data_IF_482892731303
#
_entry.id   IF_482892731303
#
_cell.length_a   1.000
_cell.length_b   1.000
_cell.length_c   1.000
_cell.angle_alpha   90.00
_cell.angle_beta   90.00
_cell.angle_gamma   90.00
#
_symmetry.space_group_name_H-M   'P 1'
#
loop_
_entity.id
_entity.type
_entity.pdbx_description
1 polymer ?
#
# COMPACT_ATOMS: atom_id res chain seq x y z
N UNK A 1 0.86 -12.31 5.65
CA UNK A 1 0.07 -11.36 6.21
C UNK A 1 0.03 -10.55 4.96
N UNK A 2 -1.08 -10.05 4.77
CA UNK A 2 -1.89 -9.26 3.26
C UNK A 2 -1.91 -7.90 4.29
N UNK A 3 -1.12 -6.63 4.09
CA UNK A 3 -1.46 -5.36 3.96
C UNK A 3 -2.77 -4.80 3.28
N UNK A 4 -4.02 -4.16 3.45
CA UNK A 4 -5.35 -3.96 3.03
C UNK A 4 -5.94 -2.27 3.43
N UNK A 5 -6.31 -1.53 2.64
CA UNK A 5 -6.44 -0.07 3.49
C UNK A 5 -8.08 -0.21 3.37
N UNK A 6 -8.74 -0.86 2.47
CA UNK A 6 -10.16 -0.65 1.77
C UNK A 6 -10.30 1.10 2.00
N UNK A 7 -9.65 1.43 1.34
CA UNK A 7 -9.34 3.14 0.88
C UNK A 7 -10.81 3.35 -0.26
N UNK A 8 -11.42 4.42 0.67
CA UNK A 8 -12.80 5.36 0.18
C UNK A 8 -12.62 6.64 -0.28
N UNK A 9 -13.08 7.45 -0.81
CA UNK A 9 -13.22 8.82 -0.76
C UNK A 9 -14.09 9.32 0.64
N UNK A 10 -13.72 10.22 1.19
CA UNK A 10 -13.97 10.31 2.00
C UNK A 10 -14.07 11.88 2.54
N UNK A 11 -14.36 12.29 4.17
CA UNK A 11 -14.28 13.85 4.20
C UNK A 11 -12.34 14.20 4.35
N UNK A 12 -12.33 15.47 3.99
CA UNK A 12 -11.22 16.53 4.02
C UNK A 12 -10.35 16.62 4.91
N UNK A 13 -10.49 15.67 6.34
CA UNK A 13 -9.93 16.15 7.30
C UNK A 13 -8.84 15.25 7.00
N UNK A 14 -7.31 15.44 7.66
CA UNK A 14 -6.41 14.74 8.29
C UNK A 14 -6.47 13.33 8.80
N UNK A 15 -7.51 12.38 9.16
CA UNK A 15 -7.71 11.46 9.35
C UNK A 15 -7.60 10.07 8.85
N UNK A 16 -7.02 9.24 9.04
CA UNK A 16 -7.17 7.79 8.11
C UNK A 16 -8.50 7.25 7.90
N UNK A 17 -9.64 7.48 8.58
CA UNK A 17 -10.97 7.14 8.48
C UNK A 17 -12.19 7.75 8.55
N UNK A 18 -13.36 6.98 7.75
CA UNK A 18 -14.57 7.93 7.69
C UNK A 18 -15.58 7.29 9.09
N UNK A 19 -16.00 8.65 9.04
CA UNK A 19 -17.17 8.62 10.05
C UNK A 19 -18.51 9.34 9.89
N UNK A 20 -19.79 8.92 9.31
CA UNK A 20 -21.31 8.91 9.39
C UNK A 20 -21.70 8.85 10.73
N UNK A 21 -22.89 9.62 11.28
CA UNK A 21 -23.37 9.96 12.20
C UNK A 21 -22.64 9.60 13.44
N UNK A 22 -21.59 9.90 13.50
CA UNK A 22 -20.64 8.99 14.64
C UNK A 22 -19.98 8.02 14.71
N UNK A 23 -20.44 7.46 14.04
CA UNK A 23 -19.96 5.75 13.96
C UNK A 23 -19.04 6.24 12.43
N UNK A 24 -17.77 4.83 13.28
CA UNK A 24 -16.84 4.56 11.81
C UNK A 24 -17.20 3.48 10.60
N UNK A 25 -17.05 4.02 9.71
CA UNK A 25 -17.77 3.42 8.18
C UNK A 25 -17.04 3.01 7.06
N UNK A 26 -15.51 3.62 7.76
CA UNK A 26 -14.42 2.70 6.47
C UNK A 26 -13.15 3.81 6.59
N UNK A 27 -12.66 3.36 5.80
CA UNK A 27 -10.52 3.92 5.35
C UNK A 27 -10.69 4.74 4.47
N UNK A 28 -9.84 5.65 4.49
CA UNK A 28 -9.45 6.50 3.58
C UNK A 28 -8.38 6.79 3.56
N UNK A 29 -7.06 5.60 4.26
CA UNK A 29 -5.84 5.80 4.47
C UNK A 29 -5.32 5.32 3.01
N UNK A 30 -4.14 5.21 2.23
CA UNK A 30 -3.68 5.01 0.97
C UNK A 30 -3.08 4.32 1.24
N UNK A 31 -2.61 3.47 0.25
CA UNK A 31 -1.27 2.25 0.61
C UNK A 31 0.13 2.98 0.72
N UNK A 32 0.54 3.83 0.29
CA UNK A 32 1.22 4.48 0.83
C UNK A 32 2.02 5.33 2.09
N UNK A 33 0.86 5.38 2.37
CA UNK A 33 0.63 5.89 4.22
C UNK A 33 1.09 4.58 4.53
N UNK A 34 -0.20 3.05 4.32
CA UNK A 34 0.16 2.20 4.91
C UNK A 34 1.34 1.61 5.08
N UNK A 35 2.18 1.70 3.68
CA UNK A 35 3.52 1.16 3.98
C UNK A 35 4.59 1.92 4.56
N UNK A 36 4.28 3.07 5.18
CA UNK A 36 5.26 3.97 6.16
C UNK A 36 4.34 3.54 7.79
N UNK A 37 3.18 3.60 7.63
CA UNK A 37 3.04 3.29 8.93
C UNK A 37 3.55 1.72 9.36
N UNK A 38 3.49 0.46 8.58
CA UNK A 38 4.35 -0.63 8.78
C UNK A 38 6.16 -0.67 9.09
N UNK A 39 6.55 0.45 8.57
CA UNK A 39 8.24 0.47 8.10
C UNK A 39 7.98 1.40 9.98
N UNK A 40 7.08 2.22 9.99
CA UNK A 40 7.68 2.84 11.43
C UNK A 40 7.02 2.06 12.94
N UNK A 41 6.23 0.39 12.50
CA UNK A 41 6.22 -0.42 13.50
C UNK A 41 7.46 -1.43 13.75
N UNK A 42 8.39 -1.37 12.79
CA UNK A 42 9.68 -1.83 12.98
C UNK A 42 10.12 -2.59 11.71
N UNK A 43 9.21 -2.76 10.64
CA UNK A 43 9.44 -3.60 9.80
C UNK A 43 10.18 -3.55 8.70
N UNK A 44 11.37 -3.99 7.98
CA UNK A 44 12.31 -4.14 7.19
C UNK A 44 11.88 -3.69 5.96
N UNK A 45 12.53 -2.92 4.92
CA UNK A 45 11.74 -1.88 3.82
C UNK A 45 11.72 -3.77 2.64
N UNK A 46 12.15 -4.67 2.67
CA UNK A 46 11.64 -6.06 1.88
C UNK A 46 10.10 -6.64 2.47
N UNK A 47 10.55 -6.49 3.90
CA UNK A 47 8.59 -6.48 4.74
C UNK A 47 8.00 -6.04 3.99
N UNK A 48 7.99 -5.29 4.25
CA UNK A 48 7.22 -3.69 4.27
C UNK A 48 6.36 -4.11 2.61
N UNK A 49 7.43 -4.12 1.56
CA UNK A 49 6.34 -4.19 0.43
C UNK A 49 5.69 -5.96 -0.39
N UNK A 50 6.57 -6.52 0.94
CA UNK A 50 5.99 -8.02 0.92
C UNK A 50 4.89 -8.14 1.18
N UNK A 51 4.37 -7.62 2.29
CA UNK A 51 3.05 -7.16 2.91
C UNK A 51 2.52 -6.41 2.37
N UNK A 52 2.88 -4.98 1.56
CA UNK A 52 1.79 -4.28 0.44
C UNK A 52 1.65 -4.46 -0.59
N UNK A 53 2.28 -5.95 -1.59
CA UNK A 53 2.74 -5.74 -2.83
C UNK A 53 2.69 -7.33 -2.99
N UNK A 54 3.73 -8.41 -2.77
CA UNK A 54 3.38 -9.75 -2.93
C UNK A 54 3.08 -10.61 -2.71
N UNK A 55 2.31 -10.42 -1.02
CA UNK A 55 1.75 -10.89 -0.77
C UNK A 55 -0.14 -10.47 -1.42
N UNK A 56 -0.29 -9.44 -1.07
CA UNK A 56 -1.41 -9.03 -2.22
C UNK A 56 -1.64 -9.89 -3.16
N UNK A 57 -0.74 -9.82 -4.35
CA UNK A 57 -0.84 -10.20 -5.47
C UNK A 57 -1.07 -11.97 -5.69
N UNK A 58 0.03 -12.60 -4.62
CA UNK A 58 -0.73 -13.64 -3.96
C UNK A 58 -1.87 -14.12 -3.59
N UNK A 59 -2.36 -13.36 -2.94
CA UNK A 59 -3.96 -13.60 -2.46
C UNK A 59 -4.63 -13.70 -3.56
N UNK A 60 -4.60 -12.97 -4.89
CA UNK A 60 -5.33 -13.11 -5.69
C UNK A 60 -4.76 -13.88 -7.21
N UNK A 61 -3.56 -14.71 -6.56
CA UNK A 61 -3.58 -15.54 -7.81
C UNK A 61 -2.83 -14.54 -9.08
N UNK A 62 -2.33 -13.44 -8.70
CA UNK A 62 -1.69 -12.57 -10.20
C UNK A 62 -0.40 -11.71 -9.82
N UNK A 63 0.48 -13.10 -8.80
CA UNK A 63 1.84 -13.21 -8.41
C UNK A 63 2.96 -13.20 -9.56
N UNK A 64 2.25 -13.73 -10.60
CA UNK A 64 2.97 -14.20 -12.09
C UNK A 64 3.37 -13.05 -12.64
N UNK A 65 2.44 -12.31 -12.46
CA UNK A 65 2.17 -11.01 -13.57
C UNK A 65 2.65 -9.51 -12.63
N UNK A 66 2.49 -9.30 -11.57
CA UNK A 66 2.53 -8.88 -10.69
C UNK A 66 3.29 -8.49 -9.47
N UNK A 67 3.14 -7.16 -8.47
CA UNK A 67 3.93 -7.67 -6.87
C UNK A 67 5.08 -7.52 -6.48
N UNK A 68 5.93 -7.58 -7.82
CA UNK A 68 7.77 -7.82 -7.33
C UNK A 68 8.43 -7.33 -8.96
N UNK A 69 9.85 -6.96 -8.49
CA UNK A 69 10.13 -6.82 -9.63
C UNK A 69 11.25 -7.50 -10.43
N UNK A 70 10.67 -8.52 -10.99
CA UNK A 70 11.04 -9.61 -11.82
C UNK A 70 11.21 -9.52 -12.94
N UNK A 71 11.91 -10.24 -13.47
CA UNK A 71 12.22 -10.45 -15.47
C UNK A 71 10.75 -11.20 -16.08
N UNK A 72 9.94 -10.40 -16.98
CA UNK A 72 8.42 -10.80 -17.54
C UNK A 72 7.46 -10.49 -16.62
N UNK A 73 7.28 -10.19 -15.50
CA UNK A 73 6.45 -9.09 -14.91
C UNK A 73 5.99 -7.61 -15.38
N UNK A 74 5.18 -7.23 -14.89
CA UNK A 74 4.74 -6.00 -15.35
C UNK A 74 5.21 -4.77 -14.65
N UNK A 75 6.21 -3.75 -15.27
CA UNK A 75 6.58 -2.92 -14.88
C UNK A 75 5.90 -1.26 -14.18
N UNK A 76 5.52 -1.57 -13.47
CA UNK A 76 4.52 -0.54 -12.78
C UNK A 76 5.79 -0.53 -11.61
N UNK A 77 6.38 0.57 -11.63
CA UNK A 77 7.66 0.80 -10.51
C UNK A 77 7.44 1.95 -9.37
N UNK A 78 7.67 1.88 -8.44
CA UNK A 78 7.84 2.85 -7.48
C UNK A 78 9.12 3.56 -7.27
N UNK A 79 9.09 4.71 -7.11
CA UNK A 79 10.18 5.46 -6.30
C UNK A 79 9.75 6.11 -5.08
N UNK A 80 10.40 6.09 -4.20
CA UNK A 80 10.71 6.06 -2.71
C UNK A 80 12.03 6.52 -2.02
N UNK A 81 11.88 7.51 -1.09
CA UNK A 81 13.09 8.08 -0.35
C UNK A 81 13.34 7.09 0.72
N UNK A 82 14.35 7.07 1.67
CA UNK A 82 14.60 6.55 2.88
C UNK A 82 13.70 6.46 3.76
N UNK A 83 12.61 6.99 3.62
CA UNK A 83 11.44 6.95 4.70
C UNK A 83 10.09 6.49 4.05
N UNK A 84 10.15 6.06 2.53
CA UNK A 84 9.08 5.22 2.42
C UNK A 84 8.15 6.31 1.50
N UNK A 85 8.66 7.80 1.66
CA UNK A 85 8.11 8.68 0.73
C UNK A 85 7.68 9.07 -0.48
N UNK A 86 6.24 8.67 -1.40
CA UNK A 86 6.54 8.23 -2.60
C UNK A 86 6.96 9.60 -3.59
N UNK A 87 8.23 9.57 -4.26
CA UNK A 87 8.79 10.02 -4.84
C UNK A 87 8.11 10.02 -6.51
N UNK A 88 8.13 9.16 -6.91
CA UNK A 88 7.67 8.76 -8.47
C UNK A 88 7.41 7.58 -8.90
N UNK A 89 5.58 7.51 -9.51
CA UNK A 89 5.16 6.02 -9.99
C UNK A 89 5.69 6.08 -11.95
N UNK A 90 6.34 4.67 -12.04
CA UNK A 90 6.61 4.22 -13.66
C UNK A 90 5.16 3.22 -13.64
N UNK A 91 4.10 3.38 -14.71
CA UNK A 91 3.15 2.74 -15.09
C UNK A 91 3.42 2.22 -16.23
N UNK A 92 3.21 0.54 -16.50
CA UNK A 92 3.79 -0.24 -18.00
C UNK A 92 2.99 0.38 -18.72
#
# INVERSE_FOLDING_TARGET
IVGITDCCTGSEDDSDVNFFGGELVGSKMTMDKAARNFYALGLSVPDVFRVCSLNPAGAIHADGEIGSLEAGKRADVIVVDGELNLLEVLKA
#
